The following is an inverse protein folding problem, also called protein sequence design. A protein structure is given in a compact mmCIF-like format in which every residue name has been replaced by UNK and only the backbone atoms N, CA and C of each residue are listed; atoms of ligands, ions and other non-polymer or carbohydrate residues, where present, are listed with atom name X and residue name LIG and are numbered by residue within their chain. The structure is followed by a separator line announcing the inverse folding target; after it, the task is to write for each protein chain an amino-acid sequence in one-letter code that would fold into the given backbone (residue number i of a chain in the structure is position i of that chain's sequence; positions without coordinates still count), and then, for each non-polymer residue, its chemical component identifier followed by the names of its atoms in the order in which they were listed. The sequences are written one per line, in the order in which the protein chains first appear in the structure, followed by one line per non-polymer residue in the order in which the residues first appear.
data_IF_456106407505
#
_entry.id   IF_456106407505
#
_cell.length_a   1.000
_cell.length_b   1.000
_cell.length_c   1.000
_cell.angle_alpha   90.00
_cell.angle_beta   90.00
_cell.angle_gamma   90.00
#
_symmetry.space_group_name_H-M   'P 1'
#
loop_
_entity.id
_entity.type
_entity.pdbx_description
1 polymer ?
#
# COMPACT_ATOMS: atom_id res chain seq x y z
N UNK A 1 2.41 7.71 -0.41
CA UNK A 1 3.90 7.00 0.11
C UNK A 1 3.67 6.10 -1.04
N UNK A 2 4.77 5.36 -0.97
CA UNK A 2 4.96 4.47 -2.28
C UNK A 2 4.87 2.96 -1.59
N UNK A 3 4.40 1.39 -2.01
CA UNK A 3 4.73 0.26 -1.31
C UNK A 3 4.15 -0.48 -2.19
N UNK A 4 4.52 -1.94 -2.44
CA UNK A 4 4.50 -2.96 -3.01
C UNK A 4 3.78 -3.86 -2.91
N UNK A 5 3.06 -4.12 -3.55
CA UNK A 5 1.70 -5.08 -3.21
C UNK A 5 1.98 -5.99 -4.44
N UNK A 6 2.04 -7.68 -4.50
CA UNK A 6 2.48 -8.58 -5.29
C UNK A 6 3.20 -8.10 -6.64
N UNK A 7 4.74 -7.58 -5.61
CA UNK A 7 5.71 -7.45 -6.47
C UNK A 7 5.67 -5.94 -7.59
N UNK A 8 3.99 -5.36 -7.58
CA UNK A 8 4.10 -3.89 -8.05
C UNK A 8 4.46 -2.84 -7.14
N UNK A 9 4.79 -2.00 -7.60
CA UNK A 9 5.19 -0.59 -6.85
C UNK A 9 3.59 -0.10 -6.75
N UNK A 10 3.05 0.05 -5.71
CA UNK A 10 1.66 1.12 -5.68
C UNK A 10 2.33 2.26 -4.67
N UNK A 11 0.81 3.46 -5.28
CA UNK A 11 0.82 4.55 -4.50
C UNK A 11 -0.04 4.87 -3.80
N UNK A 12 -0.23 5.44 -2.51
CA UNK A 12 -1.00 5.81 -1.48
C UNK A 12 -1.28 6.67 -0.34
N UNK A 13 -2.22 6.86 -0.02
CA UNK A 13 -2.05 7.59 1.58
C UNK A 13 -2.59 6.94 2.71
N UNK A 14 -2.07 7.23 3.77
CA UNK A 14 -2.31 6.67 5.11
C UNK A 14 -3.47 7.31 5.53
N UNK A 15 -4.89 6.88 5.23
CA UNK A 15 -5.97 7.27 5.81
C UNK A 15 -6.14 7.19 7.65
N UNK A 16 -5.17 6.59 8.16
CA UNK A 16 -4.97 5.64 9.36
C UNK A 16 -4.21 4.95 9.72
N UNK A 17 -3.59 5.23 10.52
CA UNK A 17 -2.56 4.31 11.67
C UNK A 17 -3.59 4.18 12.64
N UNK A 18 -2.69 2.19 12.53
CA UNK A 18 -3.40 1.74 13.87
C UNK A 18 -1.83 0.89 14.60
N UNK A 19 -2.50 -0.11 15.88
CA UNK A 19 -1.13 -0.35 16.53
C UNK A 19 0.07 -1.16 15.70
N UNK A 20 -0.53 -2.06 14.97
CA UNK A 20 0.01 -2.95 14.03
C UNK A 20 0.03 -3.02 12.48
N UNK A 21 -0.87 -1.66 11.98
CA UNK A 21 -1.14 -1.91 10.69
C UNK A 21 -1.68 -0.42 10.28
N UNK A 22 -1.87 -0.07 9.18
CA UNK A 22 -2.63 1.15 8.82
C UNK A 22 -3.32 0.12 7.54
N UNK A 23 -4.19 1.65 7.42
CA UNK A 23 -5.57 1.66 6.28
C UNK A 23 -5.13 2.77 5.41
N UNK A 24 -4.91 2.67 4.15
CA UNK A 24 -4.22 3.13 2.99
C UNK A 24 -5.23 3.19 2.10
N UNK A 25 -5.61 4.59 1.47
CA UNK A 25 -6.26 4.60 0.69
C UNK A 25 -5.49 4.85 -0.66
N UNK A 26 -5.83 3.78 -1.52
CA UNK A 26 -5.18 4.00 -2.98
C UNK A 26 -5.21 4.48 -3.88
N UNK A 27 -4.17 5.59 -4.25
CA UNK A 27 -4.30 6.76 -5.25
C UNK A 27 -4.97 5.81 -6.36
N UNK A 28 -5.95 6.57 -7.38
CA UNK A 28 -6.52 5.67 -8.63
C UNK A 28 -5.35 7.00 -9.64
N UNK A 29 -5.01 6.01 -9.85
CA UNK A 29 -3.86 5.39 -10.52
C UNK A 29 -4.30 4.52 -12.06
N UNK A 30 -3.85 4.66 -13.24
CA UNK A 30 -3.49 3.06 -14.02
C UNK A 30 -3.09 2.21 -13.52
N UNK A 31 -1.85 2.62 -13.05
CA UNK A 31 -1.06 1.97 -12.59
C UNK A 31 -1.79 0.75 -11.21
N UNK A 32 -2.83 1.43 -10.36
CA UNK A 32 -3.11 0.79 -9.19
C UNK A 32 -4.88 0.49 -9.71
N UNK A 33 -5.70 0.34 -10.71
CA UNK A 33 -6.22 0.20 -11.59
C UNK A 33 -6.83 -0.91 -11.17
N UNK A 34 -5.80 -1.99 -11.16
CA UNK A 34 -6.03 -3.83 -10.91
C UNK A 34 -6.85 -3.77 -9.22
N UNK A 35 -5.59 -3.21 -8.69
CA UNK A 35 -6.10 -3.08 -6.67
C UNK A 35 -7.09 -2.84 -6.16
N UNK A 36 -7.35 -1.20 -6.91
CA UNK A 36 -8.94 -0.33 -6.83
C UNK A 36 -9.66 -0.83 -6.99
N UNK A 37 -9.85 -1.92 -7.84
CA UNK A 37 -11.12 -2.63 -8.60
C UNK A 37 -11.20 -3.77 -7.50
N UNK A 38 -10.72 -4.14 -7.25
CA UNK A 38 -10.18 -5.73 -6.13
C UNK A 38 -10.45 -5.22 -4.47
N UNK A 39 -10.27 -3.92 -3.85
CA UNK A 39 -9.87 -3.65 -2.78
C UNK A 39 -10.94 -2.22 -2.28
N UNK A 40 -11.89 -2.24 -3.48
CA UNK A 40 -12.50 -0.95 -3.59
C UNK A 40 -11.90 0.32 -3.43
N UNK A 41 -10.41 0.68 -3.54
CA UNK A 41 -9.63 1.76 -3.25
C UNK A 41 -8.74 1.32 -1.65
N UNK A 42 -8.99 0.71 -0.95
CA UNK A 42 -8.77 0.92 0.52
C UNK A 42 -7.46 -0.96 0.62
N UNK A 43 -6.56 -0.13 1.45
CA UNK A 43 -5.89 -1.69 1.67
C UNK A 43 -5.43 -1.43 3.31
N UNK A 44 -5.91 -2.89 4.01
CA UNK A 44 -5.55 -2.47 5.37
C UNK A 44 -3.77 -3.47 4.91
N UNK A 45 -2.85 -2.62 5.78
CA UNK A 45 -1.19 -2.94 5.98
C UNK A 45 -0.91 -3.65 6.95
N UNK A 46 -0.56 -4.50 7.19
CA UNK A 46 -0.06 -5.12 8.54
C UNK A 46 1.24 -5.10 8.11
N UNK A 47 1.80 -4.10 9.51
CA UNK A 47 3.03 -3.95 9.55
C UNK A 47 4.38 -5.27 9.46
N UNK A 48 3.76 -6.27 10.59
CA UNK A 48 4.57 -7.85 10.40
C UNK A 48 4.67 -8.18 9.21
N UNK A 49 4.20 -7.81 8.13
CA UNK A 49 4.42 -8.62 6.75
C UNK A 49 5.14 -7.33 5.99
N UNK A 50 5.35 -6.27 6.57
CA UNK A 50 5.80 -4.90 5.83
C UNK A 50 7.52 -6.09 5.61
N UNK A 51 8.00 -5.17 4.19
CA UNK A 51 9.68 -6.03 4.93
C UNK A 51 10.19 -4.27 4.60
N UNK A 52 11.51 -4.12 4.77
CA UNK A 52 12.35 -3.05 4.67
C UNK A 52 12.88 -2.60 3.22
N UNK A 53 12.55 -1.99 2.15
CA UNK A 53 13.71 -1.96 1.60
C UNK A 53 14.64 -1.62 1.69
N UNK A 54 15.92 -1.67 1.74
CA UNK A 54 17.11 -1.37 2.47
C UNK A 54 17.46 -0.66 1.06
N UNK A 55 17.40 0.45 0.99
CA UNK A 55 18.64 1.25 -0.14
C UNK A 55 19.78 1.12 0.34
N UNK A 56 20.34 0.23 -0.89
CA UNK A 56 21.61 0.12 -0.92
C UNK A 56 22.51 1.57 -1.56
N UNK A 57 23.12 2.03 -0.30
CA UNK A 57 23.88 3.38 -0.66
C UNK A 57 25.20 2.75 -1.18
#
# INVERSE_FOLDING_TARGET
MTFTVYGRPQTGRVAKQLKNSAVVEIDETRDNAELVNQSNGVVLINYKKLQKVESDH
#
